data_IF_845706200775
#
_entry.id   IF_845706200775
#
_cell.length_a   1.000
_cell.length_b   1.000
_cell.length_c   1.000
_cell.angle_alpha   90.00
_cell.angle_beta   90.00
_cell.angle_gamma   90.00
#
_symmetry.space_group_name_H-M   'P 1'
#
loop_
_entity.id
_entity.type
_entity.pdbx_description
1 polymer ?
#
# COMPACT_ATOMS: atom_id res chain seq x y z
N UNK A 1 21.80 -7.86 48.10
CA UNK A 1 19.83 -7.12 47.68
C UNK A 1 20.59 -7.09 46.27
N UNK A 2 19.46 -8.06 45.64
CA UNK A 2 19.73 -8.26 44.14
C UNK A 2 18.84 -7.04 44.07
N UNK A 3 18.93 -5.84 43.16
CA UNK A 3 17.89 -4.78 42.51
C UNK A 3 17.69 -5.07 41.37
N UNK A 4 16.03 -5.18 41.42
CA UNK A 4 15.02 -5.49 40.13
C UNK A 4 15.28 -4.10 39.79
N UNK A 5 15.84 -3.67 38.06
CA UNK A 5 15.63 -3.04 37.24
C UNK A 5 14.09 -3.06 36.81
N UNK A 6 12.96 -2.45 37.01
CA UNK A 6 12.00 -2.87 36.36
C UNK A 6 12.06 -1.56 34.78
N UNK A 7 12.28 -1.97 34.17
CA UNK A 7 11.79 -1.09 33.03
C UNK A 7 10.98 -0.36 32.86
N UNK A 8 10.84 1.00 33.01
CA UNK A 8 9.06 1.52 32.79
C UNK A 8 8.66 1.08 31.42
N UNK A 9 8.14 0.57 31.53
CA UNK A 9 6.70 0.14 30.36
C UNK A 9 6.04 1.69 29.57
N UNK A 10 6.53 1.97 28.76
CA UNK A 10 5.80 2.93 28.09
C UNK A 10 4.21 2.98 27.73
N UNK A 11 3.23 3.39 27.90
CA UNK A 11 1.64 3.23 27.24
C UNK A 11 2.26 3.21 25.80
N UNK A 12 1.55 2.14 25.15
CA UNK A 12 1.20 1.97 23.68
C UNK A 12 1.16 3.29 22.46
N UNK A 13 1.53 3.84 22.02
CA UNK A 13 0.72 4.53 20.88
C UNK A 13 -0.31 4.30 20.12
N UNK A 14 -0.94 5.31 19.92
CA UNK A 14 -1.77 4.73 18.85
C UNK A 14 -1.76 4.46 17.77
N UNK A 15 -0.67 4.22 17.14
CA UNK A 15 -0.37 3.80 15.99
C UNK A 15 0.38 2.30 16.77
N UNK A 16 0.57 1.82 17.51
CA UNK A 16 0.81 0.40 18.02
C UNK A 16 -0.55 -0.02 18.32
N UNK A 17 -1.60 0.53 19.29
CA UNK A 17 -2.66 0.24 19.23
C UNK A 17 -3.27 -0.25 18.06
N UNK A 18 -3.54 0.69 17.23
CA UNK A 18 -4.27 0.27 16.09
C UNK A 18 -3.39 -1.05 15.24
N UNK A 19 -2.24 -0.72 15.08
CA UNK A 19 -1.78 -1.57 14.26
C UNK A 19 -1.84 -3.01 14.92
N UNK A 20 -2.13 -3.08 16.09
CA UNK A 20 -2.41 -4.84 16.80
C UNK A 20 -3.43 -4.84 16.09
N UNK A 21 -4.72 -4.44 15.26
CA UNK A 21 -5.71 -5.38 14.95
C UNK A 21 -5.21 -5.39 13.16
N UNK A 22 -3.88 -5.23 13.12
CA UNK A 22 -3.81 -5.62 11.40
C UNK A 22 -3.30 -6.61 11.19
N UNK A 23 -3.17 -7.20 10.03
CA UNK A 23 -2.42 -8.67 9.79
C UNK A 23 -0.90 -8.62 9.57
N UNK A 24 -0.56 -7.37 9.35
CA UNK A 24 0.98 -7.01 9.47
C UNK A 24 1.09 -5.87 10.52
N UNK A 25 1.40 -6.15 11.69
CA UNK A 25 1.69 -5.46 12.97
C UNK A 25 3.34 -4.63 12.71
N UNK A 26 4.43 -5.15 12.25
CA UNK A 26 5.52 -4.73 12.16
C UNK A 26 5.64 -3.85 10.83
N UNK A 27 5.14 -4.17 9.79
CA UNK A 27 5.13 -3.27 8.51
C UNK A 27 4.34 -2.20 8.51
N UNK A 28 2.89 -2.18 9.72
CA UNK A 28 2.07 -1.27 9.58
C UNK A 28 3.07 -0.36 10.58
N UNK A 29 3.43 -0.38 11.82
CA UNK A 29 3.69 0.20 12.78
C UNK A 29 5.31 1.27 12.00
N UNK A 30 5.86 0.35 11.40
CA UNK A 30 7.26 0.53 10.56
C UNK A 30 6.39 2.44 9.34
N UNK A 31 5.73 1.76 8.90
CA UNK A 31 5.09 2.41 7.47
C UNK A 31 4.55 3.64 8.11
N UNK A 32 3.91 3.74 9.00
CA UNK A 32 2.80 4.68 9.66
C UNK A 32 3.52 5.51 10.43
N UNK A 33 5.00 5.08 11.22
CA UNK A 33 6.08 5.73 12.12
C UNK A 33 6.77 6.65 10.92
N UNK A 34 6.98 5.79 9.71
CA UNK A 34 7.92 6.47 8.89
C UNK A 34 7.49 7.86 8.60
N UNK A 35 6.33 8.17 8.57
CA UNK A 35 5.73 9.56 8.00
C UNK A 35 5.77 10.95 8.72
N UNK A 36 6.74 11.90 8.46
CA UNK A 36 6.30 12.95 9.11
C UNK A 36 4.92 13.44 10.05
N UNK A 37 4.10 13.10 9.45
CA UNK A 37 2.86 13.33 9.24
C UNK A 37 1.92 11.97 10.57
N UNK A 38 2.57 11.19 11.15
CA UNK A 38 2.44 10.19 12.03
C UNK A 38 1.82 11.07 12.85
N UNK A 39 2.66 11.75 14.01
CA UNK A 39 2.12 12.57 15.18
C UNK A 39 1.26 13.46 14.80
N UNK A 40 0.86 13.85 13.91
CA UNK A 40 -0.90 14.91 13.93
C UNK A 40 -2.08 13.95 13.56
N UNK A 41 -1.85 12.56 13.13
CA UNK A 41 -2.94 11.44 13.25
C UNK A 41 -3.31 11.52 15.13
N UNK A 42 -4.50 12.04 15.37
CA UNK A 42 -5.01 12.36 16.88
C UNK A 42 -5.91 10.85 17.03
N UNK A 43 -6.40 10.18 16.20
CA UNK A 43 -7.48 9.52 15.84
C UNK A 43 -7.15 8.40 14.76
N UNK A 44 -7.94 7.26 14.85
CA UNK A 44 -8.11 6.16 14.11
C UNK A 44 -8.47 6.42 12.51
N UNK A 45 -9.31 7.43 12.41
CA UNK A 45 -9.70 8.04 10.89
C UNK A 45 -8.39 8.91 10.50
N UNK A 46 -7.64 9.57 11.05
CA UNK A 46 -6.34 10.67 10.83
C UNK A 46 -5.24 9.14 10.40
N UNK A 47 -5.44 7.70 10.90
CA UNK A 47 -4.11 6.70 11.25
C UNK A 47 -5.22 6.00 10.03
N UNK A 48 -5.85 6.14 9.20
CA UNK A 48 -6.50 5.29 8.11
C UNK A 48 -6.16 6.29 6.76
N UNK A 49 -6.21 7.87 6.97
CA UNK A 49 -5.85 8.18 5.72
C UNK A 49 -4.46 8.77 5.79
N UNK A 50 -3.62 8.56 6.73
CA UNK A 50 -2.41 8.06 6.86
C UNK A 50 -1.68 6.90 5.56
N UNK A 51 -2.66 5.64 6.29
CA UNK A 51 -1.99 4.63 5.82
C UNK A 51 -2.50 4.18 3.89
N UNK A 52 -3.97 5.03 3.92
CA UNK A 52 -4.06 5.25 2.23
C UNK A 52 -3.66 5.87 1.96
N UNK A 53 -2.78 7.18 2.51
CA UNK A 53 -1.46 8.50 1.65
C UNK A 53 -0.56 7.28 1.36
N UNK A 54 0.28 6.72 2.03
CA UNK A 54 1.27 5.90 1.85
C UNK A 54 1.05 4.46 0.95
N UNK A 55 -0.10 4.20 0.87
CA UNK A 55 -0.69 3.15 -0.28
C UNK A 55 -0.68 3.82 -1.86
N UNK A 56 -0.78 5.50 -1.71
CA UNK A 56 -0.59 6.05 -3.04
C UNK A 56 0.50 6.42 -3.21
N UNK A 57 1.63 6.88 -2.52
CA UNK A 57 3.04 7.11 -2.69
C UNK A 57 3.50 5.63 -3.17
N UNK A 58 3.19 4.50 -2.56
CA UNK A 58 3.49 3.29 -3.50
C UNK A 58 3.45 3.30 -5.16
N UNK A 59 2.02 3.00 -4.99
CA UNK A 59 1.19 3.27 -6.19
C UNK A 59 1.78 3.94 -7.08
N UNK A 60 1.77 5.21 -6.97
CA UNK A 60 2.82 5.85 -7.92
C UNK A 60 3.95 5.58 -8.05
N UNK A 61 4.69 5.21 -7.53
CA UNK A 61 6.33 5.01 -7.31
C UNK A 61 6.40 3.99 -8.08
N UNK A 62 5.68 2.86 -7.95
CA UNK A 62 5.83 1.80 -8.83
C UNK A 62 5.43 1.58 -10.26
N UNK A 63 3.79 2.60 -10.36
CA UNK A 63 3.65 3.01 -11.77
C UNK A 63 4.42 3.75 -12.81
N UNK A 64 5.77 4.72 -11.94
CA UNK A 64 6.69 5.53 -12.58
C UNK A 64 7.71 4.16 -12.44
N UNK A 65 8.19 3.22 -11.62
CA UNK A 65 9.26 2.28 -12.14
C UNK A 65 8.58 1.36 -13.02
N UNK A 66 7.22 0.61 -13.32
CA UNK A 66 7.11 0.82 -14.54
C UNK A 66 7.35 0.66 -15.68
N UNK A 67 6.57 2.23 -15.34
CA UNK A 67 6.96 3.00 -16.88
C UNK A 67 8.52 3.13 -17.32
N UNK A 68 9.30 3.37 -16.50
CA UNK A 68 11.31 3.32 -16.53
C UNK A 68 11.31 2.62 -17.43
N UNK A 69 11.48 1.03 -16.92
CA UNK A 69 11.74 -0.09 -17.09
C UNK A 69 10.88 -0.44 -18.66
N UNK A 70 9.86 0.28 -18.72
CA UNK A 70 9.01 0.17 -20.57
C UNK A 70 9.95 1.18 -21.36
N UNK A 71 10.51 2.26 -21.01
CA UNK A 71 11.21 3.10 -21.79
C UNK A 71 12.50 2.71 -21.27
N UNK A 72 13.16 1.89 -21.20
CA UNK A 72 14.60 1.57 -21.18
C UNK A 72 15.34 1.04 -22.50
N UNK A 73 15.98 1.31 -23.08
CA UNK A 73 16.64 0.65 -24.68
C UNK A 73 16.89 -0.57 -24.58
N UNK A 74 17.29 -0.94 -23.75
CA UNK A 74 17.57 -2.40 -23.78
C UNK A 74 15.63 -3.40 -23.33
N UNK A 75 14.92 -2.83 -23.07
CA UNK A 75 13.36 -3.79 -23.24
C UNK A 75 13.06 -3.72 -24.82
N UNK A 76 12.82 -5.47 -24.78
CA UNK A 76 12.37 -5.64 -25.90
C UNK A 76 10.44 -5.11 -26.27
N UNK A 77 9.87 -5.29 -27.21
CA UNK A 77 8.62 -4.81 -27.57
C UNK A 77 7.41 -5.52 -26.35
N UNK A 78 7.94 -6.52 -26.66
CA UNK A 78 6.50 -7.41 -25.46
C UNK A 78 6.60 -7.23 -24.34
N UNK A 79 8.03 -7.13 -23.76
CA UNK A 79 8.28 -6.71 -22.55
C UNK A 79 7.75 -5.38 -22.23
N UNK A 80 8.09 -3.96 -22.98
CA UNK A 80 7.51 -3.01 -22.94
C UNK A 80 6.13 -2.38 -23.03
N UNK A 81 5.19 -3.50 -23.89
CA UNK A 81 4.04 -2.98 -23.64
C UNK A 81 3.70 -3.63 -22.51
N UNK A 82 3.70 -5.35 -21.52
CA UNK A 82 3.37 -5.33 -20.57
C UNK A 82 3.60 -4.46 -19.69
N UNK A 83 4.55 -3.94 -19.32
CA UNK A 83 5.19 -2.83 -18.85
C UNK A 83 4.26 -1.70 -18.55
N UNK A 84 4.13 -1.37 -19.91
CA UNK A 84 2.96 0.11 -20.00
C UNK A 84 1.92 -0.61 -19.47
N UNK A 85 1.42 -1.22 -19.40
CA UNK A 85 0.51 -1.97 -18.79
C UNK A 85 -0.30 -1.83 -17.16
N UNK A 86 1.35 -2.80 -16.78
CA UNK A 86 1.32 -2.55 -15.07
C UNK A 86 1.40 -1.29 -14.94
N UNK A 87 2.35 0.01 -15.61
CA UNK A 87 2.17 1.56 -15.21
C UNK A 87 0.77 2.02 -14.85
N UNK A 88 0.17 1.54 -15.99
CA UNK A 88 -1.59 1.84 -16.20
C UNK A 88 -2.47 1.20 -15.05
N UNK A 89 -2.27 -0.07 -14.80
CA UNK A 89 -2.99 -0.57 -13.53
C UNK A 89 -2.32 0.03 -11.91
N UNK A 90 -1.22 0.38 -12.06
CA UNK A 90 -0.65 1.09 -10.73
C UNK A 90 -1.39 2.56 -10.58
N UNK A 91 -1.85 3.16 -11.57
CA UNK A 91 -2.00 4.39 -11.79
C UNK A 91 -3.74 4.25 -11.67
N UNK A 92 -4.37 3.28 -12.04
CA UNK A 92 -5.80 2.78 -11.99
C UNK A 92 -5.72 2.91 -10.24
N UNK A 93 -5.08 2.04 -9.64
CA UNK A 93 -4.73 1.68 -7.74
C UNK A 93 -4.63 2.96 -7.17
N UNK A 94 -3.67 3.36 -7.90
CA UNK A 94 -3.76 5.20 -7.12
C UNK A 94 -5.13 6.15 -7.22
N UNK A 95 -5.32 6.26 -8.21
CA UNK A 95 -6.81 6.83 -8.46
C UNK A 95 -8.01 6.11 -7.57
N UNK A 96 -8.05 5.04 -7.41
CA UNK A 96 -8.78 4.34 -6.62
C UNK A 96 -8.76 4.69 -5.15
N UNK A 97 -7.21 4.48 -4.81
CA UNK A 97 -6.67 4.83 -3.36
C UNK A 97 -6.93 6.16 -3.18
N UNK A 98 -6.90 7.42 -4.33
CA UNK A 98 -7.48 8.84 -3.96
C UNK A 98 -8.91 8.95 -3.53
N UNK A 99 -10.23 8.52 -4.75
CA UNK A 99 -11.49 8.05 -3.96
C UNK A 99 -11.73 7.29 -2.49
N UNK A 100 -10.79 7.09 -2.14
CA UNK A 100 -11.13 6.22 -0.73
C UNK A 100 -10.79 6.91 0.29
N UNK A 101 -9.56 8.15 0.05
CA UNK A 101 -9.52 9.27 0.92
C UNK A 101 -10.34 10.76 0.74
N UNK A 102 -11.27 10.67 -0.30
CA UNK A 102 -12.22 11.69 -0.56
C UNK A 102 -13.61 11.15 0.41
N UNK A 103 -13.71 9.48 0.76
CA UNK A 103 -14.52 8.89 0.77
C UNK A 103 -14.70 8.83 2.47
N UNK A 104 -13.48 8.99 3.00
CA UNK A 104 -12.51 9.02 4.54
C UNK A 104 -13.24 9.98 4.82
N UNK A 105 -12.98 11.90 3.90
CA UNK A 105 -13.15 12.78 4.35
C UNK A 105 -14.66 12.68 4.68
N UNK A 106 -15.39 12.07 3.90
CA UNK A 106 -17.12 11.90 3.70
C UNK A 106 -17.55 11.39 5.00
N UNK A 107 -16.75 10.39 5.55
CA UNK A 107 -17.14 9.38 6.82
C UNK A 107 -18.15 8.22 5.72
N UNK A 108 -17.72 8.10 4.92
CA UNK A 108 -18.12 6.98 4.20
C UNK A 108 -17.31 5.64 4.12
N UNK A 109 -17.16 5.35 5.57
CA UNK A 109 -16.04 4.25 4.77
C UNK A 109 -16.64 2.65 4.41
N UNK A 110 -17.34 2.35 4.19
CA UNK A 110 -17.96 1.40 3.26
C UNK A 110 -17.42 1.85 1.37
N UNK A 111 -17.47 2.83 1.48
CA UNK A 111 -16.74 3.45 0.37
C UNK A 111 -15.31 3.56 0.41
N UNK A 112 -14.55 3.34 1.60
CA UNK A 112 -13.57 3.74 1.59
C UNK A 112 -13.04 2.42 1.18
N UNK A 113 -13.33 1.80 2.26
CA UNK A 113 -12.88 0.04 1.95
C UNK A 113 -13.43 -0.61 0.53
N UNK A 114 -14.03 -0.07 -0.43
CA UNK A 114 -14.33 -0.65 -1.45
C UNK A 114 -13.79 -0.17 -2.54
N UNK A 115 -13.05 1.43 -2.34
CA UNK A 115 -11.78 1.81 -2.97
C UNK A 115 -10.91 1.45 -2.47
N UNK A 116 -10.10 1.03 -1.42
CA UNK A 116 -8.81 0.50 -1.21
C UNK A 116 -9.10 -0.89 -1.66
N UNK A 117 -10.41 -2.02 -1.68
CA UNK A 117 -10.22 -3.33 -2.35
C UNK A 117 -10.18 -3.54 -3.78
N UNK A 118 -10.73 -2.66 -3.97
CA UNK A 118 -10.40 -2.06 -5.99
C UNK A 118 -8.62 -1.88 -5.77
N UNK A 119 -7.75 -1.07 -5.30
CA UNK A 119 -6.71 -0.84 -5.41
C UNK A 119 -5.98 -1.89 -4.92
N UNK A 120 -6.44 -3.01 -4.36
CA UNK A 120 -5.66 -3.78 -4.02
C UNK A 120 -5.49 -4.60 -5.52
N UNK A 121 -6.56 -5.19 -6.27
CA UNK A 121 -6.97 -6.14 -7.31
C UNK A 121 -6.09 -5.24 -8.42
N UNK A 122 -5.95 -4.39 -8.88
CA UNK A 122 -5.22 -3.17 -10.61
C UNK A 122 -4.10 -4.29 -10.81
N UNK A 123 -3.41 -4.38 -9.43
CA UNK A 123 -1.59 -4.69 -9.74
C UNK A 123 -1.91 -6.04 -10.19
N UNK A 124 -2.89 -7.19 -9.99
CA UNK A 124 -2.82 -8.27 -9.85
C UNK A 124 -2.61 -8.28 -11.37
N UNK A 125 -3.36 -7.93 -12.45
CA UNK A 125 -3.33 -8.00 -14.11
C UNK A 125 -1.96 -8.06 -14.38
N UNK A 126 -1.07 -7.42 -13.65
CA UNK A 126 0.40 -7.62 -14.17
C UNK A 126 1.14 -9.17 -14.10
N UNK A 127 1.00 -9.94 -12.93
CA UNK A 127 1.70 -11.22 -13.49
C UNK A 127 0.77 -12.18 -14.73
N UNK A 128 -0.36 -11.44 -14.71
CA UNK A 128 -1.19 -12.50 -15.44
C UNK A 128 -0.42 -11.85 -17.24
N UNK A 129 -0.84 -10.56 -17.78
CA UNK A 129 -0.12 -10.02 -18.82
C UNK A 129 1.54 -10.82 -18.73
N UNK A 130 1.99 -10.46 -17.72
CA UNK A 130 3.85 -11.62 -18.26
C UNK A 130 3.58 -13.08 -18.60
N UNK A 131 2.66 -13.65 -17.66
CA UNK A 131 2.57 -15.29 -18.13
C UNK A 131 1.23 -15.26 -19.19
N UNK A 132 0.64 -14.52 -19.69
CA UNK A 132 0.03 -14.23 -21.01
C UNK A 132 0.65 -13.93 -22.28
N UNK A 133 2.28 -13.68 -21.96
CA UNK A 133 3.12 -13.27 -23.39
C UNK A 133 3.58 -14.83 -23.98
N UNK A 134 3.80 -14.46 -25.49
CA UNK A 134 4.14 -15.94 -25.99
C UNK A 134 5.39 -16.97 -25.56
N UNK A 135 5.91 -15.90 -25.07
CA UNK A 135 7.28 -16.27 -24.75
C UNK A 135 7.32 -16.66 -22.73
N UNK A 136 6.16 -16.17 -22.33
CA UNK A 136 5.73 -16.63 -20.84
C UNK A 136 7.05 -15.68 -20.19
N UNK A 137 7.00 -14.42 -20.02
CA UNK A 137 8.02 -13.46 -19.41
C UNK A 137 8.18 -13.38 -17.89
N UNK A 138 9.27 -13.80 -17.37
CA UNK A 138 9.43 -13.91 -15.88
C UNK A 138 8.84 -12.74 -15.71
N UNK A 139 7.93 -12.53 -14.35
CA UNK A 139 7.94 -11.22 -13.73
C UNK A 139 9.24 -10.40 -12.79
N UNK A 140 9.70 -9.49 -12.83
CA UNK A 140 10.62 -8.75 -12.65
C UNK A 140 10.54 -8.67 -10.99
N UNK A 141 11.78 -9.25 -9.98
CA UNK A 141 11.89 -9.54 -8.84
C UNK A 141 11.63 -8.12 -7.94
N UNK A 142 11.80 -7.28 -7.99
CA UNK A 142 11.77 -5.55 -7.94
C UNK A 142 9.74 -5.13 -7.98
N UNK A 143 9.53 -5.63 -9.48
CA UNK A 143 8.07 -5.30 -9.62
C UNK A 143 7.39 -6.30 -8.26
N UNK A 144 7.61 -7.69 -8.30
CA UNK A 144 7.18 -8.47 -7.22
C UNK A 144 7.21 -7.48 -6.01
N UNK A 145 8.34 -7.31 -5.34
CA UNK A 145 8.19 -6.58 -4.14
C UNK A 145 7.66 -5.59 -3.66
N UNK A 146 7.56 -4.48 -4.84
CA UNK A 146 6.81 -3.67 -5.05
C UNK A 146 4.66 -3.74 -4.98
N UNK A 147 4.76 -4.69 -5.81
CA UNK A 147 3.11 -5.01 -5.27
C UNK A 147 2.98 -5.94 -4.01
N UNK A 148 3.87 -6.75 -3.84
CA UNK A 148 3.80 -7.12 -2.27
C UNK A 148 3.55 -5.88 -0.99
N UNK A 149 4.55 -5.16 -1.20
CA UNK A 149 4.15 -4.11 -0.72
C UNK A 149 2.83 -3.08 -0.88
N UNK A 150 2.24 -3.10 -2.14
CA UNK A 150 1.02 -2.46 -1.97
C UNK A 150 -0.09 -3.32 -1.52
N UNK A 151 -0.01 -4.41 -1.63
CA UNK A 151 -0.63 -5.42 -1.18
C UNK A 151 -1.06 -5.73 0.15
N UNK A 152 0.45 -5.45 1.00
CA UNK A 152 -0.33 -5.07 2.65
C UNK A 152 -0.49 -3.47 2.94
N UNK A 153 -0.20 -2.32 2.52
CA UNK A 153 -0.72 -1.13 2.46
C UNK A 153 -1.72 -1.29 2.17
N UNK A 154 -2.69 -2.00 1.19
CA UNK A 154 -4.01 -2.01 1.23
C UNK A 154 -4.73 -2.55 2.09
N UNK A 155 -4.34 -3.81 2.28
CA UNK A 155 -4.57 -4.81 3.40
C UNK A 155 -4.69 -4.55 4.98
N UNK A 156 -3.70 -3.37 5.70
CA UNK A 156 -3.51 -2.63 6.71
C UNK A 156 -4.49 -1.90 6.64
N UNK A 157 -4.66 -0.99 5.41
CA UNK A 157 -5.26 0.10 5.25
C UNK A 157 -6.90 0.16 5.29
N UNK A 158 -7.36 -1.74 4.47
CA UNK A 158 -8.89 -2.00 5.04
C UNK A 158 -9.31 -2.30 6.31
N UNK A 159 -7.90 -2.91 7.04
CA UNK A 159 -8.52 -3.61 8.55
C UNK A 159 -8.23 -2.04 9.29
N UNK A 160 -7.57 -0.87 9.20
CA UNK A 160 -7.48 0.20 9.78
C UNK A 160 -9.10 1.25 9.58
N UNK A 161 -9.61 0.78 8.39
CA UNK A 161 -10.87 1.39 8.35
C UNK A 161 -12.16 0.66 8.44
N UNK A 162 -12.08 -0.54 8.94
CA UNK A 162 -12.76 -1.35 9.84
C UNK A 162 -12.93 -1.22 11.16
N UNK A 163 -12.02 -0.48 11.79
CA UNK A 163 -12.08 -0.03 13.61
C UNK A 163 -13.17 1.48 13.21
N UNK A 164 -14.08 1.99 12.03
CA UNK A 164 -14.24 3.47 11.90
C UNK A 164 -16.02 2.89 12.19
N UNK A 165 -16.31 1.84 11.86
CA UNK A 165 -17.55 1.39 11.33
C UNK A 165 -17.87 0.73 10.14
#
# INVERSE_FOLDING_TARGET
>A
MISTTSTPTTPPTLVQITCNATSYYDFCVSSLQSQPDSPKAVDVKGLSSLAVTIAISNATNTSTFAASLADATSTKPPLRSVLRSCATKYRDARQALQWSLDALAADSYDYAFVHVSAAAEYPNVCRVLFRQTPTRLAYPPEMARREQDLEHLCTIALEIISLLG
#
